data_IF_257268526735
#
_entry.id   IF_257268526735
#
_cell.length_a   1.000
_cell.length_b   1.000
_cell.length_c   1.000
_cell.angle_alpha   90.00
_cell.angle_beta   90.00
_cell.angle_gamma   90.00
#
_symmetry.space_group_name_H-M   'P 1'
#
loop_
_entity.id
_entity.type
_entity.pdbx_description
1 polymer ?
#
# COMPACT_ATOMS: atom_id res chain seq x y z
N UNK A 1 13.34 -48.03 5.42
CA UNK A 1 13.18 -46.74 6.16
C UNK A 1 12.85 -45.30 5.25
N UNK A 2 11.78 -45.28 5.13
CA UNK A 2 11.19 -43.88 4.57
C UNK A 2 11.52 -42.87 5.16
N UNK A 3 12.10 -42.00 4.32
CA UNK A 3 12.41 -40.74 4.34
C UNK A 3 10.86 -39.57 3.45
N UNK A 4 10.07 -39.71 4.91
CA UNK A 4 8.78 -39.00 4.27
C UNK A 4 9.61 -37.71 3.89
N UNK A 5 9.24 -36.96 2.70
CA UNK A 5 9.91 -35.80 2.10
C UNK A 5 8.86 -34.80 2.61
N UNK A 6 9.40 -34.11 3.77
CA UNK A 6 8.56 -32.97 4.28
C UNK A 6 8.07 -32.19 3.49
N UNK A 7 6.68 -32.00 2.84
CA UNK A 7 5.94 -31.16 2.01
C UNK A 7 5.95 -30.03 2.30
N UNK A 8 6.92 -28.98 2.06
CA UNK A 8 6.95 -27.65 2.11
C UNK A 8 5.70 -26.96 1.65
N UNK A 9 4.91 -26.89 2.51
CA UNK A 9 3.71 -25.86 2.15
C UNK A 9 4.30 -24.34 1.87
N UNK A 10 4.19 -24.15 0.40
CA UNK A 10 3.72 -23.19 -0.08
C UNK A 10 2.70 -22.16 0.53
N UNK A 11 3.21 -20.93 1.17
CA UNK A 11 2.79 -19.79 1.52
C UNK A 11 3.07 -18.51 1.04
N UNK A 12 1.95 -18.31 0.48
CA UNK A 12 1.63 -17.10 -0.75
C UNK A 12 0.95 -16.26 0.06
N UNK A 13 0.95 -14.84 0.25
CA UNK A 13 0.40 -13.28 1.06
C UNK A 13 -0.65 -13.49 -0.06
N UNK A 14 -1.71 -13.27 0.53
CA UNK A 14 -3.08 -12.21 -0.41
C UNK A 14 -3.06 -11.42 -0.08
N UNK A 15 -2.96 -10.17 -0.59
CA UNK A 15 -3.59 -8.63 -0.42
C UNK A 15 -4.85 -7.82 -1.22
N UNK A 16 -5.18 -6.92 -0.41
CA UNK A 16 -6.54 -6.01 -1.08
C UNK A 16 -6.13 -4.50 -0.93
N UNK A 17 -6.66 -3.90 -1.26
CA UNK A 17 -6.48 -2.52 -1.34
C UNK A 17 -7.89 -1.80 -0.50
N UNK A 18 -7.61 -1.18 0.61
CA UNK A 18 -8.61 -1.25 1.59
C UNK A 18 -8.30 0.45 2.18
N UNK A 19 -9.71 1.12 2.60
CA UNK A 19 -9.64 2.12 3.45
C UNK A 19 -10.29 2.92 2.29
N UNK A 20 -10.57 2.59 1.02
CA UNK A 20 -10.83 3.78 -0.14
C UNK A 20 -11.94 4.34 -0.53
N UNK A 21 -12.79 4.63 1.02
CA UNK A 21 -13.87 5.36 1.46
C UNK A 21 -13.28 6.75 2.23
N UNK A 22 -14.47 7.45 1.73
CA UNK A 22 -14.01 9.20 1.71
C UNK A 22 -15.02 9.97 2.18
N UNK A 23 -15.37 10.29 3.39
CA UNK A 23 -15.91 11.09 4.18
C UNK A 23 -17.76 10.50 4.03
N UNK A 24 -18.23 10.87 3.45
CA UNK A 24 -19.87 10.15 3.89
C UNK A 24 -19.93 9.11 2.35
N UNK A 25 -18.89 8.87 1.70
CA UNK A 25 -18.95 8.24 0.93
C UNK A 25 -18.06 6.72 1.54
N UNK A 26 -18.83 5.18 1.30
CA UNK A 26 -18.44 4.03 1.23
C UNK A 26 -18.14 3.57 0.01
N UNK A 27 -17.12 3.02 -0.05
CA UNK A 27 -16.12 2.30 -1.17
C UNK A 27 -15.68 0.70 -0.59
N UNK A 28 -16.03 0.02 -1.23
CA UNK A 28 -15.52 -1.52 -0.94
C UNK A 28 -16.22 -2.55 0.15
N UNK A 29 -15.81 -3.55 0.69
CA UNK A 29 -16.63 -3.72 2.17
C UNK A 29 -15.11 -4.64 2.77
N UNK A 30 -14.84 -3.58 3.04
CA UNK A 30 -13.30 -3.80 4.00
C UNK A 30 -13.46 -5.18 5.26
N UNK A 31 -14.91 -4.99 5.95
CA UNK A 31 -15.39 -5.83 7.39
C UNK A 31 -15.15 -7.27 6.45
N UNK A 32 -16.07 -7.67 5.17
CA UNK A 32 -15.73 -9.22 4.56
C UNK A 32 -14.85 -9.63 4.46
N UNK A 33 -13.65 -8.28 3.99
CA UNK A 33 -12.23 -8.67 3.01
C UNK A 33 -11.26 -9.39 3.99
N UNK A 34 -11.37 -8.77 4.86
CA UNK A 34 -10.10 -8.38 6.21
C UNK A 34 -9.97 -10.18 6.47
N UNK A 35 -10.86 -10.95 6.79
CA UNK A 35 -10.83 -11.92 7.49
C UNK A 35 -10.24 -12.89 6.15
N UNK A 36 -10.34 -12.80 5.08
CA UNK A 36 -9.67 -13.58 3.87
C UNK A 36 -8.14 -12.92 3.78
N UNK A 37 -7.40 -12.12 3.73
CA UNK A 37 -6.15 -11.41 3.41
C UNK A 37 -5.23 -11.66 4.49
N UNK A 38 -3.89 -11.59 4.12
CA UNK A 38 -3.00 -11.74 4.93
C UNK A 38 -2.40 -10.10 4.82
N UNK A 39 -2.59 -9.53 3.96
CA UNK A 39 -2.53 -7.82 3.52
C UNK A 39 -3.10 -6.95 3.14
N UNK A 40 -2.72 -5.40 3.85
CA UNK A 40 -4.15 -5.03 3.42
C UNK A 40 -3.37 -3.43 2.68
N UNK A 41 -3.17 -2.72 1.70
CA UNK A 41 -3.08 -1.44 1.51
C UNK A 41 -4.05 -0.44 1.49
N UNK A 42 -3.53 0.19 2.46
CA UNK A 42 -4.27 1.15 2.77
C UNK A 42 -4.73 2.90 1.98
N UNK A 43 -5.74 3.29 2.06
CA UNK A 43 -5.46 4.42 1.08
C UNK A 43 -4.66 5.74 2.19
N UNK A 44 -4.21 6.56 1.91
CA UNK A 44 -3.63 7.84 2.20
C UNK A 44 -3.92 9.24 1.93
N UNK A 45 -5.32 9.40 1.27
CA UNK A 45 -5.62 10.31 1.79
C UNK A 45 -5.79 11.24 0.25
N UNK A 46 -5.30 10.94 -0.53
CA UNK A 46 -5.04 11.74 -1.73
C UNK A 46 -6.16 11.34 -3.05
N UNK A 47 -6.07 9.83 -3.14
CA UNK A 47 -6.77 9.13 -4.36
C UNK A 47 -8.13 8.58 -3.15
N UNK A 48 -7.78 8.40 -2.52
CA UNK A 48 -9.27 7.76 -1.52
C UNK A 48 -8.31 7.71 -0.10
N UNK A 49 -9.69 7.69 0.98
CA UNK A 49 -9.10 7.48 2.39
C UNK A 49 -8.89 8.82 2.55
N UNK A 50 -9.35 8.92 4.26
CA UNK A 50 -9.35 10.04 4.84
C UNK A 50 -8.53 9.90 6.38
N UNK A 51 -8.50 10.72 7.22
CA UNK A 51 -7.30 10.68 8.54
C UNK A 51 -8.80 9.47 9.58
N UNK A 52 -10.11 9.89 9.29
CA UNK A 52 -10.94 8.86 10.20
C UNK A 52 -11.10 7.41 9.21
N UNK A 53 -10.53 7.48 8.67
CA UNK A 53 -11.18 6.08 7.59
C UNK A 53 -9.26 5.57 7.41
N UNK A 54 -8.36 5.97 7.83
CA UNK A 54 -7.17 5.67 8.04
C UNK A 54 -6.94 4.92 9.17
N UNK A 55 -7.80 5.28 10.07
CA UNK A 55 -7.63 4.90 11.35
C UNK A 55 -8.71 3.83 11.83
N UNK A 56 -9.80 3.88 11.02
CA UNK A 56 -10.48 2.11 11.30
C UNK A 56 -9.92 1.30 10.48
N UNK A 57 -9.65 1.40 9.23
CA UNK A 57 -9.01 0.83 8.60
C UNK A 57 -8.28 0.16 9.56
N UNK A 58 -6.82 0.63 9.95
CA UNK A 58 -5.74 0.12 10.51
C UNK A 58 -6.11 -0.46 11.89
N UNK A 59 -7.46 -0.23 12.57
CA UNK A 59 -8.04 -1.07 13.67
C UNK A 59 -8.59 -2.06 13.51
N UNK A 60 -9.62 -2.25 11.99
CA UNK A 60 -10.01 -3.23 11.88
C UNK A 60 -9.35 -4.35 11.40
N UNK A 61 -7.77 -4.00 10.63
CA UNK A 61 -6.48 -4.66 10.23
C UNK A 61 -6.31 -5.90 11.75
N UNK A 62 -5.70 -4.48 12.64
CA UNK A 62 -5.37 -4.90 13.76
C UNK A 62 -6.25 -6.28 14.56
N UNK A 63 -7.35 -6.07 14.60
CA UNK A 63 -8.35 -6.54 14.72
C UNK A 63 -8.56 -8.16 14.50
N UNK A 64 -7.86 -8.15 12.95
CA UNK A 64 -7.85 -9.35 11.85
C UNK A 64 -6.46 -9.54 12.10
N UNK A 65 -5.59 -9.50 12.26
CA UNK A 65 -4.31 -9.74 12.43
C UNK A 65 -3.60 -9.64 10.82
N UNK A 66 -3.76 -8.61 10.44
CA UNK A 66 -3.51 -8.44 8.65
C UNK A 66 -2.92 -7.45 8.68
N UNK A 67 -1.71 -7.53 7.82
CA UNK A 67 -0.46 -6.69 7.91
C UNK A 67 -0.82 -5.91 7.06
N UNK A 68 -0.25 -4.73 7.59
CA UNK A 68 -1.12 -3.32 7.51
C UNK A 68 0.34 -2.17 6.15
N UNK A 69 0.03 -1.83 5.17
CA UNK A 69 0.80 -1.29 4.38
C UNK A 69 0.04 -0.42 3.19
N UNK A 70 1.07 0.96 2.83
CA UNK A 70 0.84 1.82 2.38
C UNK A 70 0.31 1.81 1.09
N UNK A 71 -1.27 2.73 0.33
CA UNK A 71 -1.39 3.10 -0.71
C UNK A 71 -0.95 3.94 -1.11
N UNK A 72 -0.22 4.57 -1.51
CA UNK A 72 0.79 5.98 -2.00
C UNK A 72 -0.51 6.50 -3.74
N UNK A 73 -1.53 6.89 -3.97
CA UNK A 73 -1.99 7.33 -4.74
C UNK A 73 -1.22 8.74 -5.28
N UNK A 74 -2.12 8.83 -6.96
CA UNK A 74 -1.97 10.63 -7.20
C UNK A 74 -2.87 11.70 -6.44
N UNK A 75 -2.67 12.84 -6.40
CA UNK A 75 -3.39 13.71 -5.97
C UNK A 75 -4.60 13.95 -6.18
N UNK A 76 -5.37 12.79 -7.02
CA UNK A 76 -6.95 12.68 -7.64
C UNK A 76 -7.75 12.34 -7.31
N UNK A 77 -8.26 12.48 -6.55
CA UNK A 77 -9.63 12.24 -5.19
C UNK A 77 -10.80 12.07 -6.50
N UNK A 78 -11.39 12.89 -7.10
CA UNK A 78 -12.03 13.04 -8.33
C UNK A 78 -11.77 11.39 -9.84
N UNK A 79 -10.86 11.60 -10.28
CA UNK A 79 -10.35 10.31 -10.50
C UNK A 79 -9.87 9.21 -10.13
N UNK A 80 -10.02 8.89 -8.54
CA UNK A 80 -9.11 7.66 -7.80
C UNK A 80 -8.36 7.60 -8.10
N UNK A 81 -7.40 8.59 -8.26
CA UNK A 81 -6.02 8.50 -8.30
C UNK A 81 -5.61 6.93 -10.18
N UNK A 82 -6.44 7.15 -10.53
CA UNK A 82 -7.04 6.12 -11.89
C UNK A 82 -5.83 7.30 -13.10
N UNK A 83 -5.80 8.24 -13.32
CA UNK A 83 -5.20 9.40 -14.54
C UNK A 83 -4.25 9.67 -13.96
N UNK A 84 -3.16 9.54 -15.15
CA UNK A 84 -2.09 10.10 -15.20
C UNK A 84 -2.25 11.42 -15.20
N UNK A 85 -0.84 11.81 -14.62
CA UNK A 85 -0.68 13.26 -14.23
C UNK A 85 0.73 13.71 -14.75
N UNK A 86 1.47 14.66 -15.75
CA UNK A 86 2.31 15.26 -15.91
C UNK A 86 3.21 15.80 -14.47
N UNK A 87 3.85 14.75 -13.66
CA UNK A 87 4.80 14.71 -12.60
C UNK A 87 6.10 14.56 -12.47
N UNK A 88 7.45 15.76 -11.73
CA UNK A 88 8.37 15.56 -11.50
C UNK A 88 8.56 14.34 -10.79
N UNK A 89 9.89 13.30 -10.46
CA UNK A 89 10.04 12.38 -9.63
C UNK A 89 10.07 12.89 -8.07
N UNK A 90 10.53 13.91 -8.10
CA UNK A 90 10.57 14.72 -7.16
C UNK A 90 9.22 14.87 -6.22
N UNK A 91 8.33 15.69 -7.33
CA UNK A 91 7.30 15.40 -6.84
C UNK A 91 6.53 14.33 -6.27
N UNK A 92 6.55 13.21 -7.53
CA UNK A 92 6.05 11.84 -6.78
C UNK A 92 7.30 11.01 -5.25
N UNK A 93 8.28 11.41 -5.45
CA UNK A 93 8.60 11.15 -4.16
C UNK A 93 8.44 11.99 -2.94
N UNK A 94 8.01 13.12 -3.12
CA UNK A 94 7.53 13.72 -1.65
C UNK A 94 6.04 13.58 -1.05
N UNK A 95 5.32 13.38 -2.68
CA UNK A 95 3.75 12.51 -2.56
C UNK A 95 4.02 11.56 -1.79
N UNK A 96 5.19 10.79 -2.39
CA UNK A 96 4.84 9.21 -1.37
C UNK A 96 5.38 9.20 0.45
N UNK A 97 6.60 9.93 0.44
CA UNK A 97 6.85 10.51 1.73
C UNK A 97 5.48 10.68 2.68
N UNK A 98 4.69 11.99 2.26
CA UNK A 98 3.83 12.42 2.73
C UNK A 98 2.55 11.14 3.36
N UNK A 99 2.75 10.64 2.09
CA UNK A 99 1.21 9.70 2.23
C UNK A 99 1.37 8.67 3.23
N UNK A 100 3.07 8.12 2.85
CA UNK A 100 3.55 7.27 4.62
C UNK A 100 3.70 7.62 5.70
N UNK A 101 3.90 8.88 5.76
CA UNK A 101 4.04 9.78 6.96
C UNK A 101 3.18 9.79 7.73
N UNK A 102 1.86 10.02 7.21
CA UNK A 102 0.46 10.23 7.53
C UNK A 102 -0.13 8.82 7.80
N UNK A 103 0.00 8.10 7.05
CA UNK A 103 -0.42 6.34 7.61
C UNK A 103 0.31 5.86 8.59
N UNK A 104 1.44 6.00 8.90
CA UNK A 104 2.73 5.53 9.97
C UNK A 104 2.35 6.37 10.95
N UNK A 105 2.30 7.71 11.54
CA UNK A 105 1.83 8.03 12.17
C UNK A 105 0.48 7.84 12.82
N UNK A 106 -0.72 7.24 12.03
CA UNK A 106 -1.97 6.72 12.75
C UNK A 106 -1.63 5.10 12.99
N UNK A 107 -1.25 4.36 12.20
CA UNK A 107 -0.63 3.23 12.81
C UNK A 107 0.35 2.70 14.16
N UNK A 108 1.44 3.91 14.29
CA UNK A 108 2.11 4.40 15.30
C UNK A 108 0.82 4.57 16.58
N UNK A 109 0.20 5.41 16.19
CA UNK A 109 -0.99 5.90 17.62
C UNK A 109 -1.75 4.25 17.89
N UNK A 110 -2.05 3.52 17.12
CA UNK A 110 -2.42 2.39 17.44
C UNK A 110 -1.87 1.32 17.55
N UNK A 111 -0.37 1.50 17.96
CA UNK A 111 0.79 0.57 18.51
C UNK A 111 0.69 -0.54 17.37
N UNK A 112 0.59 0.00 15.76
CA UNK A 112 0.82 -1.21 14.87
C UNK A 112 1.48 -0.44 14.15
N UNK A 113 3.15 -1.26 13.31
CA UNK A 113 3.98 -1.22 12.61
C UNK A 113 3.47 -1.61 10.57
N UNK A 114 3.98 -0.26 10.15
CA UNK A 114 3.80 -0.61 8.77
C UNK A 114 4.84 -1.99 8.40
N UNK A 115 4.16 -2.91 7.31
CA UNK A 115 4.79 -3.39 6.64
C UNK A 115 5.22 -3.55 5.06
N UNK A 116 4.52 -2.95 4.42
CA UNK A 116 4.81 -3.03 3.23
C UNK A 116 4.08 -1.18 2.48
N UNK A 117 4.55 -1.12 1.46
CA UNK A 117 3.81 0.31 0.19
C UNK A 117 3.85 -0.52 -1.21
N UNK A 118 2.63 -0.23 -1.48
CA UNK A 118 2.11 -0.36 -2.90
C UNK A 118 1.51 0.64 -3.37
N UNK A 119 1.81 1.42 -4.78
CA UNK A 119 1.78 2.33 -5.39
C UNK A 119 -0.33 2.19 -5.93
N UNK A 120 -0.84 2.73 -6.03
CA UNK A 120 -2.23 3.28 -6.07
C UNK A 120 -2.51 3.65 -7.87
N UNK A 121 -3.34 2.56 -8.36
CA UNK A 121 -3.77 3.10 -9.73
C UNK A 121 -2.53 3.46 -10.96
N UNK A 122 -2.66 4.97 -11.28
CA UNK A 122 -2.10 5.45 -12.42
C UNK A 122 -0.26 5.54 -11.88
N UNK A 123 -0.12 5.64 -10.17
CA UNK A 123 1.24 6.07 -9.98
C UNK A 123 1.77 4.35 -9.83
N UNK A 124 1.28 3.36 -9.41
CA UNK A 124 1.76 2.27 -9.56
C UNK A 124 1.73 1.92 -11.63
N UNK A 125 1.30 2.04 -11.99
CA UNK A 125 1.76 2.70 -13.97
C UNK A 125 2.52 3.05 -14.34
N UNK A 126 2.67 4.03 -14.04
CA UNK A 126 3.64 5.40 -14.07
C UNK A 126 5.18 4.44 -13.70
N UNK A 127 5.07 3.99 -12.28
CA UNK A 127 6.39 3.29 -11.74
C UNK A 127 7.13 2.08 -12.47
N UNK A 128 5.78 1.69 -13.46
CA UNK A 128 6.48 0.15 -14.16
C UNK A 128 6.78 0.53 -15.42
N UNK A 129 6.90 1.80 -15.96
CA UNK A 129 7.28 2.10 -17.65
C UNK A 129 8.85 2.49 -17.30
N UNK A 130 9.48 1.73 -18.04
CA UNK A 130 10.88 1.70 -18.29
C UNK A 130 11.46 2.91 -18.88
N UNK A 131 10.54 3.53 -19.92
CA UNK A 131 11.21 4.66 -20.26
C UNK A 131 11.17 5.94 -19.47
N UNK A 132 10.41 5.71 -18.41
CA UNK A 132 10.41 6.99 -17.23
C UNK A 132 11.25 6.29 -16.06
N UNK A 133 12.35 5.76 -16.29
CA UNK A 133 13.32 5.09 -14.90
C UNK A 133 13.43 6.54 -13.86
N UNK A 134 12.97 6.51 -13.11
CA UNK A 134 12.75 7.80 -12.33
C UNK A 134 12.48 7.07 -11.35
N UNK A 135 12.63 6.00 -10.99
CA UNK A 135 12.07 5.29 -9.51
C UNK A 135 13.56 4.50 -9.15
N UNK A 136 14.42 4.78 -9.57
CA UNK A 136 16.15 4.10 -9.08
C UNK A 136 15.81 4.20 -7.94
N UNK A 137 15.49 5.54 -7.66
CA UNK A 137 15.62 6.78 -6.20
C UNK A 137 14.78 6.15 -5.05
N UNK A 138 13.87 5.41 -5.52
CA UNK A 138 12.56 4.62 -4.38
C UNK A 138 13.15 3.95 -3.52
N UNK A 139 13.95 2.95 -3.84
CA UNK A 139 14.85 1.79 -2.95
C UNK A 139 15.32 2.38 -2.33
N UNK A 140 16.02 3.56 -2.58
CA UNK A 140 17.20 4.22 -2.09
C UNK A 140 17.01 5.26 -1.15
N UNK A 141 15.68 5.98 -0.31
CA UNK A 141 15.09 6.99 0.54
C UNK A 141 14.18 6.90 1.19
N UNK A 142 13.09 5.75 0.63
CA UNK A 142 12.06 5.02 1.86
C UNK A 142 12.63 3.96 2.47
N UNK A 143 13.21 3.86 3.59
CA UNK A 143 14.17 2.93 4.64
C UNK A 143 14.01 3.48 5.69
N UNK A 144 12.62 2.99 6.75
CA UNK A 144 13.31 2.13 7.68
C UNK A 144 13.67 1.09 7.37
N UNK A 145 14.66 0.11 7.75
CA UNK A 145 15.43 -1.40 6.99
C UNK A 145 13.93 -2.08 7.20
N UNK A 146 12.93 -1.69 7.61
CA UNK A 146 11.63 -2.53 8.08
C UNK A 146 10.62 -3.10 7.32
N UNK A 147 10.25 -2.04 6.36
CA UNK A 147 9.51 -1.98 4.99
C UNK A 147 9.57 -2.22 4.22
N UNK A 148 8.55 -3.18 3.55
CA UNK A 148 8.98 -4.03 2.31
C UNK A 148 8.37 -3.15 1.09
N UNK A 149 9.15 -2.87 -0.08
CA UNK A 149 8.60 -2.06 -1.17
C UNK A 149 7.73 -3.21 -2.20
N UNK A 150 6.65 -3.14 -2.29
CA UNK A 150 5.56 -4.34 -3.42
C UNK A 150 5.84 -3.49 -4.51
N UNK A 151 6.84 -3.31 -5.30
CA UNK A 151 6.57 -3.32 -6.83
C UNK A 151 6.53 -5.00 -7.06
N UNK A 152 5.21 -5.24 -6.87
CA UNK A 152 5.54 -7.37 -6.91
C UNK A 152 5.18 -6.81 -8.89
N UNK A 153 5.99 -7.04 -10.05
CA UNK A 153 6.00 -7.36 -11.27
C UNK A 153 6.60 -5.75 -12.13
N UNK A 154 7.88 -5.57 -11.59
CA UNK A 154 9.07 -4.86 -12.73
C UNK A 154 10.62 -5.32 -12.13
N UNK A 155 11.68 -5.93 -12.71
CA UNK A 155 11.65 -6.24 -14.18
C UNK A 155 12.29 -7.49 -14.09
N UNK A 156 12.80 -8.63 -14.75
CA UNK A 156 13.71 -9.81 -14.89
C UNK A 156 15.38 -8.85 -15.24
N UNK A 157 16.13 -9.28 -14.86
CA UNK A 157 17.36 -9.73 -15.36
C UNK A 157 17.76 -10.84 -15.14
#
# INVERSE_FOLDING_TARGET
MNKRKEQRMNQVDLNCDLGESFGHYVIGNDEAVLPLISSANVACGFHAGDYSEMRRTVLRAKKNRVAIGAHPGLPDLKGFGRREMDITPTEIYDMIVYQIGALQAVAAAQKVDLNHVKPHGALYHMASDQKNMRMLWFKRYVTSPQICFCLAWTAPI
#
